data_IF_131398881336
#
_entry.id   IF_131398881336
#
_cell.length_a   1.000
_cell.length_b   1.000
_cell.length_c   1.000
_cell.angle_alpha   90.00
_cell.angle_beta   90.00
_cell.angle_gamma   90.00
#
_symmetry.space_group_name_H-M   'P 1'
#
loop_
_entity.id
_entity.type
_entity.pdbx_description
1 polymer ?
#
# COMPACT_ATOMS: atom_id res chain seq x y z
N UNK A 1 -10.46 6.76 14.50
CA UNK A 1 -10.15 5.48 15.46
C UNK A 1 -9.13 5.50 16.57
N UNK A 2 -9.72 5.15 17.53
CA UNK A 2 -8.32 4.57 18.83
C UNK A 2 -8.88 3.26 19.54
N UNK A 3 -7.49 2.88 20.54
CA UNK A 3 -7.87 1.71 21.20
C UNK A 3 -6.63 1.52 20.96
N UNK A 4 -6.71 -0.21 21.89
CA UNK A 4 -5.50 -1.52 21.67
C UNK A 4 -4.92 -1.58 20.61
N UNK A 5 -6.03 -1.85 19.38
CA UNK A 5 -6.02 -2.64 18.10
C UNK A 5 -5.70 -1.31 16.70
N UNK A 6 -6.17 0.00 17.26
CA UNK A 6 -5.78 0.93 16.52
C UNK A 6 -4.46 1.48 16.64
N UNK A 7 -4.08 1.13 14.47
CA UNK A 7 -2.47 1.72 14.56
C UNK A 7 -2.75 1.94 13.06
N UNK A 8 -1.57 2.40 12.45
CA UNK A 8 -2.00 3.57 11.06
C UNK A 8 -2.36 2.26 9.72
N UNK A 9 -1.86 1.14 10.07
CA UNK A 9 -2.47 -0.30 9.04
C UNK A 9 -3.95 -0.09 9.29
N UNK A 10 -4.42 -0.37 10.51
CA UNK A 10 -5.53 -0.33 10.39
C UNK A 10 -6.45 0.64 9.91
N UNK A 11 -6.07 1.35 10.13
CA UNK A 11 -6.75 2.87 9.50
C UNK A 11 -6.79 2.57 7.69
N UNK A 12 -5.67 2.45 7.37
CA UNK A 12 -4.81 2.46 6.07
C UNK A 12 -6.12 1.10 5.51
N UNK A 13 -6.36 -0.34 5.96
CA UNK A 13 -7.06 -0.94 5.89
C UNK A 13 -8.40 -0.55 5.22
N UNK A 14 -8.94 -0.01 6.63
CA UNK A 14 -9.85 0.55 6.36
C UNK A 14 -10.83 1.60 5.10
N UNK A 15 -9.65 2.69 4.84
CA UNK A 15 -9.25 3.16 3.37
C UNK A 15 -9.51 2.16 2.44
N UNK A 16 -8.61 1.31 2.53
CA UNK A 16 -8.32 0.51 1.32
C UNK A 16 -9.40 -0.27 0.97
N UNK A 17 -10.24 -0.80 2.11
CA UNK A 17 -11.79 -1.15 1.94
C UNK A 17 -12.47 -0.73 1.05
N UNK A 18 -12.70 0.57 1.60
CA UNK A 18 -13.80 1.65 0.69
C UNK A 18 -12.80 1.94 -0.98
N UNK A 19 -12.05 2.15 -1.03
CA UNK A 19 -11.23 2.79 -2.32
C UNK A 19 -11.58 1.11 -3.31
N UNK A 20 -11.33 -0.18 -3.01
CA UNK A 20 -11.54 -1.57 -3.58
C UNK A 20 -13.21 -1.45 -3.48
N UNK A 21 -14.04 -1.35 -2.90
CA UNK A 21 -15.28 -1.07 -3.37
C UNK A 21 -15.83 -0.23 -4.18
N UNK A 22 -15.17 1.03 -4.45
CA UNK A 22 -14.83 1.94 -5.47
C UNK A 22 -14.24 1.55 -6.44
N UNK A 23 -13.31 0.27 -6.67
CA UNK A 23 -12.76 -0.13 -7.90
C UNK A 23 -11.71 0.98 -7.91
N UNK A 24 -11.19 1.38 -7.08
CA UNK A 24 -9.81 2.55 -7.07
C UNK A 24 -8.73 1.95 -6.32
N UNK A 25 -7.60 2.36 -7.47
CA UNK A 25 -6.06 2.17 -6.60
C UNK A 25 -5.83 3.42 -6.06
N UNK A 26 -5.35 3.50 -4.84
CA UNK A 26 -4.85 4.42 -4.07
C UNK A 26 -3.41 4.51 -4.31
N UNK A 27 -2.99 5.68 -4.01
CA UNK A 27 -0.88 5.44 -3.90
C UNK A 27 -0.65 6.44 -2.55
N UNK A 28 -0.21 5.98 -1.66
CA UNK A 28 0.51 6.62 -0.44
C UNK A 28 1.63 7.28 -0.57
N UNK A 29 1.87 8.54 -0.16
CA UNK A 29 2.73 9.58 0.14
C UNK A 29 2.84 10.07 1.51
N UNK A 30 4.01 10.54 1.88
CA UNK A 30 4.51 10.38 3.20
C UNK A 30 3.68 12.09 3.19
N UNK A 31 3.29 12.39 4.58
CA UNK A 31 2.46 13.96 4.38
C UNK A 31 3.22 14.55 5.45
N UNK A 32 3.04 15.74 5.25
CA UNK A 32 3.79 17.10 5.80
C UNK A 32 2.93 17.75 6.74
N UNK A 33 1.45 17.14 6.61
CA UNK A 33 0.78 18.27 7.61
C UNK A 33 0.43 18.18 8.89
N UNK A 34 0.76 19.35 9.37
CA UNK A 34 1.60 19.72 10.66
C UNK A 34 0.86 19.40 11.86
N UNK A 35 -0.80 18.24 11.40
CA UNK A 35 -1.33 18.31 13.07
C UNK A 35 -1.35 16.29 12.52
N UNK A 36 -0.59 15.82 11.72
CA UNK A 36 -0.43 14.32 11.51
C UNK A 36 1.37 14.03 12.12
N UNK A 37 1.44 12.80 12.58
CA UNK A 37 2.64 12.23 13.03
C UNK A 37 3.44 12.52 11.74
N UNK A 38 4.50 12.90 12.26
CA UNK A 38 5.48 13.03 10.69
C UNK A 38 6.45 11.59 10.32
N UNK A 39 5.80 10.77 11.04
CA UNK A 39 6.18 9.29 10.52
C UNK A 39 5.51 8.03 10.62
N UNK A 40 4.03 8.57 10.82
CA UNK A 40 2.73 7.97 10.66
C UNK A 40 1.80 8.65 10.08
N UNK A 41 1.73 9.52 9.09
CA UNK A 41 0.84 10.07 8.08
C UNK A 41 1.17 10.16 6.52
N UNK A 42 0.14 9.74 5.83
CA UNK A 42 0.15 10.03 4.42
C UNK A 42 -0.68 10.31 4.09
N UNK A 43 -0.26 11.75 2.74
CA UNK A 43 -1.39 11.40 1.83
C UNK A 43 -1.87 10.62 1.04
N UNK A 44 -3.08 10.72 0.28
CA UNK A 44 -4.24 9.61 -0.08
C UNK A 44 -4.22 10.30 -1.68
N UNK A 45 -3.66 9.11 -2.68
CA UNK A 45 -3.37 9.75 -4.24
C UNK A 45 -4.09 8.89 -5.20
N UNK A 46 -5.06 9.16 -5.58
CA UNK A 46 -5.98 8.68 -6.62
C UNK A 46 -5.76 8.86 -8.30
N UNK A 47 -5.15 8.60 -9.56
CA UNK A 47 -5.06 8.69 -10.75
C UNK A 47 -4.32 10.04 -10.88
N UNK A 48 -3.64 10.49 -9.66
CA UNK A 48 -2.51 11.19 -9.67
C UNK A 48 -2.64 12.83 -8.97
N UNK A 49 -4.15 12.42 -8.37
CA UNK A 49 -4.76 13.45 -7.28
C UNK A 49 -4.96 13.33 -6.57
N UNK A 50 -4.91 14.43 -5.51
CA UNK A 50 -4.58 13.83 -3.79
C UNK A 50 -6.16 13.92 -3.49
N UNK A 51 -6.39 13.21 -2.98
CA UNK A 51 -7.90 13.04 -2.63
C UNK A 51 -8.26 13.06 -0.96
N UNK A 52 -7.45 12.84 -0.11
CA UNK A 52 -7.23 13.10 1.33
C UNK A 52 -6.28 12.68 1.89
N UNK A 53 -6.27 12.38 3.32
CA UNK A 53 -5.01 11.94 3.88
C UNK A 53 -5.33 11.14 5.01
N UNK A 54 -4.36 10.45 5.21
CA UNK A 54 -5.05 9.04 7.03
C UNK A 54 -3.59 9.23 7.64
N UNK A 55 -3.47 9.27 8.76
CA UNK A 55 -2.50 8.92 9.81
C UNK A 55 -3.02 8.92 11.16
N UNK A 56 -1.49 8.92 12.41
CA UNK A 56 -1.88 9.32 13.56
C UNK A 56 -1.68 11.16 13.87
N UNK A 57 -3.02 11.46 14.50
CA UNK A 57 -2.52 12.44 15.07
C UNK A 57 -1.24 13.06 15.75
N UNK A 58 -0.74 14.24 15.52
CA UNK A 58 0.38 14.91 16.61
C UNK A 58 -0.15 14.31 17.95
N UNK A 59 0.73 13.99 18.51
CA UNK A 59 0.52 13.92 20.06
C UNK A 59 0.23 15.59 20.65
N UNK A 60 1.34 16.17 19.94
CA UNK A 60 1.37 17.75 20.98
C UNK A 60 -0.22 18.22 20.33
N UNK A 61 -1.26 17.80 19.05
CA UNK A 61 -2.09 18.04 18.65
C UNK A 61 -3.53 17.52 19.77
N UNK A 62 -3.33 16.22 20.21
CA UNK A 62 -4.29 15.40 20.85
C UNK A 62 -3.87 15.67 22.33
N UNK A 63 -3.20 16.31 22.87
CA UNK A 63 -2.94 16.98 24.22
C UNK A 63 -3.75 18.52 24.21
N UNK A 64 -3.97 18.83 23.16
CA UNK A 64 -4.05 20.37 23.22
C UNK A 64 -6.05 20.07 23.22
N UNK A 65 -6.07 19.02 22.73
CA UNK A 65 -7.91 18.85 23.05
C UNK A 65 -7.93 17.39 24.38
N UNK A 66 -7.00 17.22 25.54
CA UNK A 66 -7.09 16.93 26.19
C UNK A 66 -7.31 14.85 25.83
N UNK A 67 -6.58 14.78 25.13
CA UNK A 67 -6.46 13.36 24.91
C UNK A 67 -5.33 12.47 24.85
N UNK A 68 -5.22 11.69 25.80
CA UNK A 68 -3.66 10.93 26.27
C UNK A 68 -3.63 9.62 25.44
N UNK A 69 -4.58 9.20 24.35
CA UNK A 69 -4.48 8.53 23.58
C UNK A 69 -3.81 8.30 21.84
N UNK A 70 -3.36 7.55 21.50
CA UNK A 70 -3.19 7.78 20.59
C UNK A 70 -4.42 7.77 19.67
N UNK A 71 -4.93 8.63 19.00
CA UNK A 71 -5.64 8.96 17.71
C UNK A 71 -5.37 8.67 15.84
N UNK A 72 -6.07 8.50 15.43
CA UNK A 72 -5.72 7.89 14.01
C UNK A 72 -7.13 8.48 13.38
N UNK A 73 -6.67 9.47 12.27
CA UNK A 73 -7.47 10.41 11.46
C UNK A 73 -7.39 10.17 9.88
N UNK A 74 -9.16 9.63 9.49
CA UNK A 74 -8.48 10.22 8.08
C UNK A 74 -10.13 11.08 7.25
N UNK A 75 -9.22 12.03 6.11
CA UNK A 75 -10.19 12.79 5.85
C UNK A 75 -10.14 13.04 4.53
N UNK A 76 -11.14 12.22 3.79
CA UNK A 76 -11.30 11.56 2.40
C UNK A 76 -12.50 13.04 1.33
N UNK A 77 -12.12 13.00 0.28
CA UNK A 77 -12.67 14.44 -0.38
C UNK A 77 -13.53 13.07 -1.47
N UNK A 78 -14.95 12.65 -0.41
CA UNK A 78 -15.99 12.04 -1.46
C UNK A 78 -16.18 12.19 -2.79
N UNK A 79 -16.20 13.83 -3.35
CA UNK A 79 -16.95 14.34 -4.57
C UNK A 79 -15.69 14.16 -5.55
N UNK A 80 -14.50 14.57 -5.09
CA UNK A 80 -12.94 13.72 -5.98
C UNK A 80 -13.30 12.07 -5.90
N UNK A 81 -13.35 11.73 -5.18
CA UNK A 81 -13.49 9.83 -5.44
C UNK A 81 -14.83 9.72 -5.93
N UNK A 82 -16.19 10.00 -5.82
CA UNK A 82 -16.62 9.95 -7.06
C UNK A 82 -16.83 10.01 -8.12
N UNK A 83 -16.10 11.25 -8.28
CA UNK A 83 -15.68 11.78 -9.91
C UNK A 83 -14.84 10.59 -10.35
N UNK A 84 -13.90 10.04 -10.07
CA UNK A 84 -12.87 9.27 -10.37
C UNK A 84 -13.67 7.60 -10.49
N UNK A 85 -14.40 7.31 -9.86
CA UNK A 85 -15.50 5.88 -9.79
C UNK A 85 -15.84 6.03 -11.68
N UNK A 86 -15.55 5.12 -12.37
CA UNK A 86 -15.74 4.94 -13.75
C UNK A 86 -16.62 4.23 -14.18
N UNK A 87 -17.53 3.73 -13.27
CA UNK A 87 -18.70 2.31 -13.50
C UNK A 87 -18.58 1.43 -12.60
N UNK A 88 -19.14 0.45 -12.84
CA UNK A 88 -19.26 -1.04 -12.00
C UNK A 88 -18.04 -1.93 -12.16
N UNK A 89 -18.43 -2.80 -11.09
CA UNK A 89 -17.50 -3.89 -11.65
C UNK A 89 -17.19 -4.66 -12.83
N UNK A 90 -16.31 -4.85 -13.81
CA UNK A 90 -16.17 -5.37 -15.06
C UNK A 90 -15.66 -6.73 -14.47
N UNK A 91 -16.73 -7.54 -15.49
CA UNK A 91 -16.13 -9.33 -15.08
C UNK A 91 -14.76 -9.34 -15.37
N UNK A 92 -13.63 -9.90 -14.92
CA UNK A 92 -12.90 -10.67 -15.51
C UNK A 92 -12.44 -12.27 -15.44
N UNK A 93 -12.39 -13.21 -16.27
CA UNK A 93 -12.27 -14.26 -16.09
C UNK A 93 -11.08 -14.67 -15.58
N UNK A 94 -11.27 -15.34 -14.23
CA UNK A 94 -10.40 -15.89 -13.51
C UNK A 94 -9.44 -17.18 -14.50
N UNK A 95 -8.68 -17.60 -13.71
CA UNK A 95 -8.10 -18.55 -14.51
C UNK A 95 -8.25 -19.72 -13.42
N UNK A 96 -8.24 -20.64 -14.43
CA UNK A 96 -8.89 -22.16 -14.67
C UNK A 96 -7.08 -23.00 -13.53
N UNK A 97 -5.75 -22.68 -13.94
CA UNK A 97 -4.90 -22.62 -14.00
C UNK A 97 -4.27 -21.88 -12.61
N UNK A 98 -3.67 -23.20 -11.52
CA UNK A 98 -2.84 -22.78 -10.42
C UNK A 98 -1.89 -21.58 -10.86
N UNK A 99 -2.07 -20.30 -10.34
CA UNK A 99 -0.91 -19.37 -9.78
C UNK A 99 0.72 -19.85 -10.01
N UNK A 100 1.48 -19.10 -9.97
CA UNK A 100 2.60 -19.27 -9.44
C UNK A 100 3.86 -18.60 -8.87
N UNK A 101 4.18 -18.66 -7.49
CA UNK A 101 4.23 -17.43 -6.45
C UNK A 101 6.00 -17.13 -6.55
N UNK A 102 6.62 -16.66 -6.27
CA UNK A 102 7.78 -16.40 -6.48
C UNK A 102 8.19 -15.06 -5.18
N UNK A 103 9.18 -15.66 -4.49
CA UNK A 103 9.75 -14.56 -3.09
C UNK A 103 11.14 -14.07 -3.89
N UNK A 104 11.27 -13.04 -3.45
CA UNK A 104 12.03 -12.08 -3.82
C UNK A 104 12.68 -11.39 -2.18
N UNK A 105 13.92 -10.96 -1.91
CA UNK A 105 14.49 -10.19 -1.16
C UNK A 105 15.28 -9.45 -1.55
N UNK A 106 15.30 -7.92 -1.32
CA UNK A 106 15.69 -6.90 -2.07
C UNK A 106 16.38 -5.93 -1.20
N UNK A 107 17.63 -5.63 -0.95
CA UNK A 107 17.97 -4.83 -0.19
C UNK A 107 17.89 -3.53 -0.61
N UNK A 108 17.46 -2.79 -0.04
CA UNK A 108 17.80 -0.98 -0.45
C UNK A 108 17.71 -0.26 0.58
N UNK A 109 17.96 1.30 0.52
CA UNK A 109 18.40 2.40 1.39
C UNK A 109 16.93 2.61 2.17
N UNK A 110 17.00 2.78 3.21
CA UNK A 110 15.94 3.16 4.43
C UNK A 110 14.67 3.97 3.81
N UNK A 111 15.44 5.09 2.99
CA UNK A 111 14.33 6.03 2.72
C UNK A 111 13.64 5.58 0.92
N UNK A 112 13.80 4.56 0.68
CA UNK A 112 12.88 4.00 -0.69
C UNK A 112 11.40 3.43 0.06
N UNK A 113 10.44 3.51 -0.55
CA UNK A 113 9.35 3.18 -0.04
C UNK A 113 8.54 2.29 -0.59
N UNK A 114 8.33 1.17 0.33
CA UNK A 114 7.83 -0.57 -0.10
C UNK A 114 6.50 0.11 -1.55
N UNK A 115 5.80 1.21 -1.43
CA UNK A 115 5.21 1.14 -2.53
C UNK A 115 5.59 1.45 -4.01
N UNK A 116 6.94 2.24 -3.80
CA UNK A 116 7.65 2.61 -5.06
C UNK A 116 8.08 1.57 -5.57
N UNK A 117 8.86 0.39 -5.01
CA UNK A 117 9.19 -1.48 -5.05
C UNK A 117 7.75 -1.69 -5.82
N UNK A 118 6.93 -1.93 -4.86
CA UNK A 118 5.73 -2.66 -5.92
C UNK A 118 5.42 -2.13 -7.01
N UNK A 119 5.26 -0.71 -7.51
CA UNK A 119 4.85 0.30 -8.53
C UNK A 119 6.13 -0.01 -9.68
N UNK A 120 7.67 -0.26 -8.93
CA UNK A 120 8.49 -0.43 -9.95
C UNK A 120 8.43 -2.17 -10.54
N UNK A 121 7.89 -2.98 -9.56
CA UNK A 121 7.39 -4.25 -10.33
C UNK A 121 6.28 -4.28 -11.19
N UNK A 122 5.29 -3.85 -10.55
CA UNK A 122 3.99 -3.69 -11.18
C UNK A 122 4.58 -2.96 -12.96
N UNK A 123 5.10 -2.21 -13.07
CA UNK A 123 5.98 -1.70 -14.44
C UNK A 123 6.93 -2.26 -14.97
N UNK A 124 7.65 -2.95 -14.72
CA UNK A 124 8.58 -3.82 -15.14
C UNK A 124 8.38 -4.66 -16.99
N UNK A 125 7.30 -4.67 -16.79
CA UNK A 125 6.28 -5.15 -17.92
C UNK A 125 6.44 -6.77 -17.53
N UNK A 126 6.87 -7.48 -16.89
CA UNK A 126 6.90 -8.94 -16.69
C UNK A 126 5.58 -9.34 -17.12
N UNK A 127 5.96 -10.56 -18.15
CA UNK A 127 4.97 -11.38 -18.91
C UNK A 127 3.92 -11.69 -17.83
N UNK A 128 3.22 -12.20 -17.80
CA UNK A 128 2.24 -13.15 -16.95
C UNK A 128 1.49 -12.50 -15.37
N UNK A 129 2.76 -11.74 -14.78
CA UNK A 129 2.56 -11.00 -13.42
C UNK A 129 1.28 -10.55 -13.15
N UNK A 130 0.33 -11.07 -12.11
CA UNK A 130 -0.88 -10.50 -11.93
C UNK A 130 -0.92 -9.37 -10.24
N UNK A 131 0.44 -10.10 -9.49
CA UNK A 131 0.52 -9.37 -8.76
C UNK A 131 1.68 -9.30 -8.19
N UNK A 132 2.05 -8.09 -7.34
CA UNK A 132 3.50 -7.59 -6.49
C UNK A 132 3.17 -7.29 -4.77
N UNK A 133 3.17 -8.03 -4.20
CA UNK A 133 2.85 -8.06 -2.72
C UNK A 133 4.37 -7.92 -1.91
N UNK A 134 4.12 -6.49 -0.53
CA UNK A 134 5.54 -6.60 0.37
C UNK A 134 5.02 -7.65 1.51
N UNK A 135 5.26 -8.36 1.85
CA UNK A 135 5.25 -9.25 3.03
C UNK A 135 6.01 -9.15 4.09
N UNK A 136 7.66 -8.32 4.31
CA UNK A 136 8.31 -8.38 5.25
C UNK A 136 9.29 -7.57 5.05
N UNK A 137 9.38 -6.84 6.07
CA UNK A 137 10.42 -5.85 5.81
C UNK A 137 11.51 -5.99 7.25
N UNK A 138 12.93 -6.51 7.05
CA UNK A 138 13.54 -6.61 8.08
C UNK A 138 14.75 -5.45 7.83
N UNK A 139 15.42 -4.96 9.26
CA UNK A 139 16.35 -4.17 9.24
C UNK A 139 17.44 -4.78 10.65
N UNK A 140 18.55 -5.23 10.11
CA UNK A 140 19.43 -5.81 11.11
C UNK A 140 20.43 -5.35 10.73
N UNK A 141 21.84 -5.56 11.84
CA UNK A 141 23.12 -5.45 11.37
C UNK A 141 23.78 -6.27 10.20
N UNK A 142 23.34 -7.30 9.74
CA UNK A 142 23.69 -8.05 8.54
C UNK A 142 23.33 -7.29 7.01
N UNK A 143 22.72 -6.44 7.42
CA UNK A 143 22.05 -5.81 5.89
C UNK A 143 23.09 -4.25 5.87
N UNK A 144 23.54 -3.85 6.70
CA UNK A 144 24.28 -2.45 7.30
C UNK A 144 23.75 -1.19 6.99
N UNK A 145 24.23 0.03 7.48
CA UNK A 145 23.20 1.20 8.51
C UNK A 145 22.70 1.51 7.25
N UNK A 146 21.75 2.32 7.51
CA UNK A 146 21.08 3.18 6.14
C UNK A 146 20.50 2.30 5.31
N UNK A 147 20.29 0.66 5.07
CA UNK A 147 19.34 -0.18 4.89
C UNK A 147 18.36 -1.02 5.19
N UNK A 148 17.54 -1.27 4.36
CA UNK A 148 16.68 -2.37 4.47
C UNK A 148 16.55 -3.23 3.87
N UNK A 149 16.24 -4.81 4.05
CA UNK A 149 15.68 -5.98 2.99
C UNK A 149 14.27 -5.78 3.10
N UNK A 150 13.43 -5.93 1.96
CA UNK A 150 12.13 -5.74 1.71
C UNK A 150 11.76 -6.91 0.71
N UNK A 151 11.36 -7.78 1.74
CA UNK A 151 10.68 -9.20 0.90
C UNK A 151 9.42 -9.11 0.43
N UNK A 152 9.29 -9.23 -1.32
CA UNK A 152 8.31 -9.06 -1.34
C UNK A 152 7.78 -10.77 -2.06
N UNK A 153 6.42 -10.67 -2.40
CA UNK A 153 5.62 -12.06 -3.46
C UNK A 153 5.27 -11.54 -4.28
N UNK A 154 6.03 -12.38 -5.76
CA UNK A 154 5.16 -11.99 -6.74
C UNK A 154 4.40 -13.43 -7.23
N UNK A 155 2.98 -13.37 -7.93
CA UNK A 155 2.14 -14.08 -8.22
C UNK A 155 2.10 -13.80 -9.70
N UNK A 156 2.15 -14.98 -10.21
CA UNK A 156 2.02 -15.05 -11.89
C UNK A 156 0.79 -15.74 -12.64
N UNK A 157 0.16 -15.76 -13.62
CA UNK A 157 -1.16 -16.52 -13.96
C UNK A 157 -1.37 -16.11 -15.39
N UNK A 158 -1.58 -17.19 -16.08
CA UNK A 158 -2.10 -17.57 -17.26
C UNK A 158 -3.71 -17.82 -17.37
N UNK A 159 -4.22 -17.44 -18.34
CA UNK A 159 -5.55 -17.95 -18.29
C UNK A 159 -6.09 -18.86 -19.65
N UNK A 160 -4.82 -19.28 -20.06
CA UNK A 160 -5.07 -20.32 -21.14
C UNK A 160 -3.83 -21.57 -20.79
N UNK A 161 -2.95 -21.39 -20.26
CA UNK A 161 -2.30 -22.58 -19.58
C UNK A 161 -1.78 -22.26 -18.40
N UNK A 162 -1.02 -23.55 -17.49
CA UNK A 162 0.00 -23.26 -16.28
C UNK A 162 1.40 -23.01 -16.52
N UNK A 163 2.27 -21.88 -15.83
CA UNK A 163 3.07 -21.63 -16.45
C UNK A 163 4.21 -22.17 -16.31
N UNK A 164 5.68 -22.77 -16.46
CA UNK A 164 6.66 -22.82 -16.39
C UNK A 164 7.61 -22.18 -15.19
N UNK A 165 8.78 -22.71 -14.70
CA UNK A 165 9.46 -22.30 -14.10
C UNK A 165 10.86 -21.68 -15.18
N UNK A 166 10.88 -21.95 -16.37
CA UNK A 166 11.51 -20.75 -17.05
C UNK A 166 11.01 -19.58 -17.75
N UNK A 167 9.83 -19.79 -17.80
CA UNK A 167 8.91 -18.54 -18.38
C UNK A 167 8.81 -17.27 -16.83
N UNK A 168 9.07 -17.77 -15.90
CA UNK A 168 8.72 -16.68 -14.79
C UNK A 168 10.28 -16.58 -13.78
N UNK A 169 10.90 -17.16 -15.02
CA UNK A 169 12.38 -16.67 -14.03
C UNK A 169 13.22 -15.42 -14.39
#
# INVERSE_FOLDING_TARGET
MYGADADFFALKGVAEGLFDALHLKAVYRASSLPFLHPGRGADVEIGGKTVGYLGEIHPDVAADYDCDVRLYAAELDLDALFALCKGGAEFREFSKFPPVERDLAVVVAENVAAGDMVAAAENSGAEHMTSAEVFDVYRGAQIGEGMKSVAMNFTFSSVSRTLTDEEIA
#
